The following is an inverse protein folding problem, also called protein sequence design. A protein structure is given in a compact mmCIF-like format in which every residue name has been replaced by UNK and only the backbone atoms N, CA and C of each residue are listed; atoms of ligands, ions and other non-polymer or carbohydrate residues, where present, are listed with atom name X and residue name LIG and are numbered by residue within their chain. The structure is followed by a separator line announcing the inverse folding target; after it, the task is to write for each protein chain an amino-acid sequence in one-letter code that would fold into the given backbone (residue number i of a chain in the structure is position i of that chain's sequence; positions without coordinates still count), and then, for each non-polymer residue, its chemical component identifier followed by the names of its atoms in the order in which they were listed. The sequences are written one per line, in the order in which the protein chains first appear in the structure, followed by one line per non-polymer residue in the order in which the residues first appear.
data_IF_165459147369
#
_entry.id   IF_165459147369
#
_cell.length_a   1.000
_cell.length_b   1.000
_cell.length_c   1.000
_cell.angle_alpha   90.00
_cell.angle_beta   90.00
_cell.angle_gamma   90.00
#
_symmetry.space_group_name_H-M   'P 1'
#
loop_
_entity.id
_entity.type
_entity.pdbx_description
1 polymer ?
#
# COMPACT_ATOMS: atom_id res chain seq x y z
N UNK A 1 -15.52 -17.94 -1.25
CA UNK A 1 -15.41 -16.78 -2.27
C UNK A 1 -14.70 -15.97 -2.04
N UNK A 2 -13.54 -15.73 -2.63
CA UNK A 2 -12.80 -14.13 -2.50
C UNK A 2 -13.63 -12.60 -2.70
N UNK A 3 -13.85 -11.92 -2.06
CA UNK A 3 -14.76 -11.23 -2.81
C UNK A 3 -14.15 -10.36 -3.48
N UNK A 4 -14.37 -8.99 -4.64
CA UNK A 4 -13.43 -8.39 -5.54
C UNK A 4 -12.53 -6.95 -4.82
N UNK A 5 -12.78 -7.06 -3.15
CA UNK A 5 -11.76 -6.26 -2.72
C UNK A 5 -10.72 -7.17 -2.38
N UNK A 6 -11.13 -8.13 -2.05
CA UNK A 6 -9.56 -9.37 -1.68
C UNK A 6 -8.99 -9.66 -2.43
N UNK A 7 -9.43 -9.85 -3.74
CA UNK A 7 -8.39 -9.43 -5.64
C UNK A 7 -7.66 -8.21 -5.64
N UNK A 8 -8.61 -7.10 -5.66
CA UNK A 8 -7.65 -5.92 -5.53
C UNK A 8 -6.60 -5.79 -4.65
N UNK A 9 -7.45 -6.20 -3.21
CA UNK A 9 -6.03 -5.76 -2.25
C UNK A 9 -4.77 -6.37 -2.16
N UNK A 10 -5.12 -8.09 -2.88
CA UNK A 10 -3.68 -9.02 -3.01
C UNK A 10 -3.17 -8.10 -4.43
N UNK A 11 -3.43 -7.91 -5.01
CA UNK A 11 -2.94 -6.80 -6.62
C UNK A 11 -2.05 -5.72 -5.85
N UNK A 12 -2.91 -4.87 -5.09
CA UNK A 12 -2.25 -3.32 -4.73
C UNK A 12 -0.99 -3.89 -3.88
N UNK A 13 -0.70 -4.97 -3.12
CA UNK A 13 -0.03 -5.51 -2.55
C UNK A 13 1.26 -5.88 -3.27
N UNK A 14 0.89 -6.73 -4.36
CA UNK A 14 1.67 -7.52 -5.14
C UNK A 14 2.70 -6.45 -5.67
N UNK A 15 2.18 -5.68 -6.31
CA UNK A 15 2.51 -4.15 -6.84
C UNK A 15 3.21 -3.41 -5.99
N UNK A 16 2.74 -3.15 -4.73
CA UNK A 16 3.87 -2.15 -3.98
C UNK A 16 5.12 -2.91 -4.10
N UNK A 17 5.40 -3.85 -3.90
CA UNK A 17 6.50 -5.13 -3.78
C UNK A 17 7.50 -4.67 -5.17
N UNK A 18 6.69 -4.68 -6.06
CA UNK A 18 7.13 -4.66 -7.40
C UNK A 18 7.92 -3.10 -7.77
N UNK A 19 7.42 -2.33 -7.13
CA UNK A 19 7.34 -1.30 -7.61
C UNK A 19 8.53 -0.58 -6.39
N UNK A 20 8.89 -0.81 -5.27
CA UNK A 20 9.81 -0.85 -4.54
C UNK A 20 11.29 -1.77 -4.89
N UNK A 21 10.41 -2.97 -5.29
CA UNK A 21 11.98 -4.26 -5.66
C UNK A 21 12.62 -4.77 -4.43
N UNK A 22 13.17 -5.77 -4.23
CA UNK A 22 13.68 -6.54 -3.74
C UNK A 22 14.73 -5.34 -2.78
N UNK A 23 15.55 -4.87 -3.61
CA UNK A 23 16.79 -3.58 -3.03
C UNK A 23 16.40 -2.88 -2.18
N UNK A 24 14.76 -2.29 -1.98
CA UNK A 24 14.01 -1.45 -1.13
C UNK A 24 13.00 -1.98 -0.14
N UNK A 25 12.65 -3.25 -0.55
CA UNK A 25 11.50 -3.72 0.60
C UNK A 25 11.78 -5.58 0.54
N UNK A 26 12.24 -5.65 1.62
CA UNK A 26 11.85 -7.25 2.04
C UNK A 26 10.40 -7.96 1.31
N UNK A 27 10.07 -9.45 0.87
CA UNK A 27 9.02 -9.46 1.22
C UNK A 27 8.97 -10.44 2.69
N UNK A 28 7.29 -10.52 2.29
CA UNK A 28 7.04 -11.58 3.68
C UNK A 28 6.14 -12.15 3.27
N UNK A 29 6.17 -13.28 3.82
CA UNK A 29 4.98 -14.46 3.62
C UNK A 29 3.44 -13.86 4.37
N UNK A 30 2.70 -14.25 3.36
CA UNK A 30 1.19 -14.61 4.15
C UNK A 30 1.09 -15.08 4.89
N UNK A 31 1.47 -16.02 5.45
CA UNK A 31 1.62 -16.96 6.48
C UNK A 31 2.44 -16.56 7.62
N UNK A 32 3.33 -15.42 7.58
CA UNK A 32 3.87 -15.26 8.82
C UNK A 32 3.54 -14.81 9.67
N UNK A 33 3.69 -15.82 10.91
CA UNK A 33 3.59 -14.76 12.16
C UNK A 33 3.67 -13.83 12.87
N UNK A 34 2.76 -13.33 13.82
CA UNK A 34 2.67 -12.13 14.18
C UNK A 34 3.90 -11.16 14.22
N UNK A 35 4.88 -11.93 14.99
CA UNK A 35 6.30 -11.78 15.64
C UNK A 35 7.37 -11.28 14.20
N UNK A 36 7.54 -12.37 13.03
CA UNK A 36 7.66 -11.86 12.03
C UNK A 36 7.36 -10.72 11.00
N UNK A 37 5.72 -11.00 11.15
CA UNK A 37 5.35 -9.37 10.96
C UNK A 37 5.51 -7.93 11.54
N UNK A 38 5.57 -7.96 13.01
CA UNK A 38 6.03 -6.96 13.64
C UNK A 38 7.07 -6.38 12.96
N UNK A 39 8.44 -7.77 13.48
CA UNK A 39 10.32 -7.44 12.89
C UNK A 39 10.18 -6.70 11.32
N UNK A 40 9.01 -7.23 10.26
CA UNK A 40 9.56 -6.57 9.06
C UNK A 40 9.00 -5.54 9.00
N UNK A 41 7.66 -5.17 9.69
CA UNK A 41 7.15 -4.21 9.42
C UNK A 41 8.14 -2.65 10.63
N UNK A 42 8.63 -3.10 11.62
CA UNK A 42 9.85 -2.36 12.26
C UNK A 42 11.14 -1.98 11.21
N UNK A 43 11.13 -2.76 10.30
CA UNK A 43 13.02 -2.73 9.85
C UNK A 43 13.05 -1.67 9.15
N UNK A 44 14.32 -0.94 8.78
CA UNK A 44 14.28 0.25 8.54
C UNK A 44 14.22 0.29 6.79
N UNK A 45 14.21 -1.06 6.38
CA UNK A 45 13.55 -0.94 4.78
C UNK A 45 12.00 -0.94 4.51
N UNK A 46 11.00 -1.03 5.46
CA UNK A 46 9.84 -1.13 5.55
C UNK A 46 9.40 0.09 5.75
N UNK A 47 10.00 0.75 6.81
CA UNK A 47 10.06 2.32 7.79
C UNK A 47 10.14 3.18 6.39
N UNK A 48 11.56 2.97 5.45
CA UNK A 48 11.96 3.73 4.65
C UNK A 48 10.72 3.64 3.45
N UNK A 49 10.34 2.35 3.04
CA UNK A 49 9.42 2.13 1.95
C UNK A 49 8.12 2.89 1.98
N UNK A 50 7.68 3.00 3.79
CA UNK A 50 6.58 3.89 4.32
C UNK A 50 6.92 5.38 3.94
N UNK A 51 7.65 5.54 3.99
CA UNK A 51 8.17 6.92 3.95
C UNK A 51 8.56 7.62 3.26
N UNK A 52 8.50 6.88 1.70
CA UNK A 52 8.86 7.11 0.21
C UNK A 52 7.61 7.03 -0.36
N UNK A 53 6.12 6.91 0.07
CA UNK A 53 4.94 6.43 -0.21
C UNK A 53 4.70 7.72 -1.28
N UNK A 54 4.74 9.00 -1.11
CA UNK A 54 4.03 10.03 -1.58
C UNK A 54 5.45 10.70 -2.03
N UNK A 55 6.83 10.42 -1.75
CA UNK A 55 7.76 11.10 -2.28
C UNK A 55 7.83 10.92 -3.86
N UNK A 56 8.37 11.69 -5.00
CA UNK A 56 9.09 11.40 -6.10
C UNK A 56 9.73 10.61 -6.34
N UNK A 57 9.32 9.50 -7.26
CA UNK A 57 10.95 8.58 -7.91
C UNK A 57 11.37 9.34 -8.58
N UNK A 58 11.54 10.42 -9.57
CA UNK A 58 12.33 10.75 -10.16
C UNK A 58 12.78 12.25 -9.74
N UNK A 59 13.48 12.63 -9.40
CA UNK A 59 13.46 14.54 -8.78
C UNK A 59 12.74 15.43 -9.64
N UNK A 60 12.49 15.36 -11.71
CA UNK A 60 12.13 16.26 -12.41
C UNK A 60 11.08 15.64 -12.43
N UNK A 61 10.06 14.98 -11.87
CA UNK A 61 8.68 14.55 -11.97
C UNK A 61 8.36 14.63 -10.45
N UNK A 62 7.09 16.05 -9.53
CA UNK A 62 6.68 15.95 -8.44
C UNK A 62 5.74 15.03 -8.25
N UNK A 63 4.77 14.69 -9.89
CA UNK A 63 3.56 13.67 -9.48
C UNK A 63 4.04 12.42 -10.12
N UNK A 64 5.23 12.23 -10.56
CA UNK A 64 5.47 10.62 -10.55
C UNK A 64 5.87 9.95 -9.14
N UNK A 65 5.02 10.11 -8.15
CA UNK A 65 5.26 9.74 -6.67
C UNK A 65 5.33 7.86 -6.69
N UNK A 66 5.82 7.64 -5.39
CA UNK A 66 5.60 5.74 -5.39
C UNK A 66 4.26 5.62 -5.46
N UNK A 67 3.41 6.37 -4.72
CA UNK A 67 2.12 5.30 -4.57
C UNK A 67 1.11 6.15 -6.09
N UNK A 68 1.43 7.09 -7.01
CA UNK A 68 1.25 7.14 -8.24
C UNK A 68 1.54 5.78 -9.16
N UNK A 69 2.95 5.51 -9.44
CA UNK A 69 3.10 4.50 -9.69
C UNK A 69 2.83 2.93 -9.55
N UNK A 70 2.34 2.71 -8.35
CA UNK A 70 1.44 1.67 -7.73
C UNK A 70 -0.52 1.87 -8.51
N UNK A 71 -0.65 3.03 -8.06
CA UNK A 71 -2.37 3.34 -8.57
C UNK A 71 -1.92 2.91 -10.29
N UNK A 72 -1.06 3.27 -10.70
CA UNK A 72 -1.29 3.51 -12.08
C UNK A 72 -1.56 1.86 -13.11
N UNK A 73 -0.45 1.14 -11.99
CA UNK A 73 0.07 -0.61 -12.50
C UNK A 73 -1.12 -1.24 -12.16
N UNK A 74 -2.09 -1.16 -10.63
CA UNK A 74 -3.19 -1.62 -9.91
C UNK A 74 -4.12 -1.27 -11.42
N UNK A 75 -4.56 0.46 -11.54
CA UNK A 75 -5.53 0.99 -12.65
C UNK A 75 -5.33 0.95 -13.98
N UNK A 76 -4.44 0.21 -15.09
CA UNK A 76 -3.98 0.01 -15.52
C UNK A 76 -5.10 0.78 -16.91
N UNK A 77 -6.41 0.67 -16.92
CA UNK A 77 -6.96 0.77 -17.87
C UNK A 77 -7.91 2.02 -17.64
N UNK A 78 -7.96 2.93 -17.75
CA UNK A 78 -9.01 3.94 -17.53
C UNK A 78 -8.72 4.64 -16.05
N UNK A 79 -9.45 6.14 -16.05
CA UNK A 79 -9.33 6.88 -15.08
C UNK A 79 -10.51 5.53 -13.99
N UNK A 80 -9.42 5.85 -12.65
CA UNK A 80 -10.37 4.73 -11.42
C UNK A 80 -10.95 5.46 -10.79
N UNK A 81 -12.14 4.72 -9.97
CA UNK A 81 -13.06 5.49 -9.57
C UNK A 81 -12.49 6.06 -7.99
N UNK A 82 -12.24 7.20 -7.74
CA UNK A 82 -12.32 8.15 -6.62
C UNK A 82 -11.94 7.21 -5.29
N UNK A 83 -13.22 6.32 -4.78
CA UNK A 83 -13.40 5.32 -4.02
C UNK A 83 -11.94 4.76 -4.28
N UNK A 84 -11.92 3.88 -5.20
CA UNK A 84 -11.04 2.71 -5.41
C UNK A 84 -9.47 3.48 -5.79
N UNK A 85 -9.27 4.21 -6.18
CA UNK A 85 -8.01 5.70 -5.69
C UNK A 85 -7.63 5.36 -4.30
N UNK A 86 -9.06 6.05 -3.47
CA UNK A 86 -8.48 5.92 -2.01
C UNK A 86 -8.56 4.87 -1.18
N UNK A 87 -8.70 3.80 -1.95
CA UNK A 87 -8.87 2.11 -1.37
C UNK A 87 -7.27 1.53 -1.56
N UNK A 88 -6.70 1.95 -3.27
CA UNK A 88 -5.85 1.73 -3.07
C UNK A 88 -4.30 2.53 -2.21
N UNK A 89 -4.78 3.92 -2.22
CA UNK A 89 -3.63 4.20 -0.89
C UNK A 89 -3.93 3.69 0.23
N UNK A 90 -4.76 3.44 1.19
CA UNK A 90 -5.16 3.22 2.33
C UNK A 90 -4.73 1.31 2.30
N UNK A 91 -4.64 1.05 1.15
CA UNK A 91 -4.09 -0.98 1.24
C UNK A 91 -2.65 -0.80 1.42
N UNK A 92 -2.19 0.09 0.32
CA UNK A 92 -0.56 0.73 0.64
C UNK A 92 0.15 0.62 2.07
N UNK A 93 -0.85 2.14 2.67
CA UNK A 93 -0.70 2.28 3.91
C UNK A 93 -0.45 1.50 4.64
N UNK A 94 -1.57 0.83 4.88
CA UNK A 94 -1.73 0.19 5.82
C UNK A 94 -1.01 -1.37 5.86
N UNK A 95 -0.67 -1.41 4.70
CA UNK A 95 0.94 -2.37 4.08
C UNK A 95 2.08 -2.38 4.81
N UNK A 96 2.15 -1.13 4.48
CA UNK A 96 3.53 -0.64 4.74
C UNK A 96 4.02 0.06 6.46
N UNK A 97 2.71 0.72 6.98
CA UNK A 97 2.87 1.00 8.03
C UNK A 97 3.29 0.52 9.62
N UNK A 98 4.41 1.16 10.24
CA UNK A 98 4.65 0.29 11.07
C UNK A 98 3.90 0.31 12.71
N UNK A 99 2.78 1.19 12.16
CA UNK A 99 1.88 1.52 13.19
C UNK A 99 0.58 0.32 13.43
N UNK A 100 0.61 -0.03 12.44
CA UNK A 100 -0.18 -1.33 11.74
C UNK A 100 -0.01 -2.89 12.12
N UNK A 101 0.09 -3.40 13.20
CA UNK A 101 0.69 -4.54 12.83
C UNK A 101 -0.29 -5.78 12.67
N UNK A 102 -0.90 -5.78 11.80
CA UNK A 102 -1.58 -6.88 10.95
C UNK A 102 -1.27 -6.19 9.16
N UNK A 103 -1.18 -7.57 8.68
CA UNK A 103 -1.03 -7.28 7.47
C UNK A 103 -2.43 -7.83 6.80
N UNK A 104 -3.23 -8.48 7.39
CA UNK A 104 -4.69 -8.54 7.23
C UNK A 104 -5.53 -6.81 6.92
N UNK A 105 -6.03 -6.57 5.98
CA UNK A 105 -6.84 -5.06 6.11
C UNK A 105 -8.56 -5.31 6.12
N UNK A 106 -8.46 -5.69 7.66
CA UNK A 106 -9.89 -5.50 7.84
C UNK A 106 -11.01 -4.88 6.97
N UNK A 107 -11.86 -4.91 6.86
CA UNK A 107 -12.82 -3.90 5.92
C UNK A 107 -13.09 -2.68 6.80
N UNK A 108 -13.32 -2.84 7.90
CA UNK A 108 -13.68 -2.07 8.64
C UNK A 108 -13.00 -0.95 9.26
N UNK A 109 -11.40 -1.08 9.28
CA UNK A 109 -10.20 -0.24 9.10
C UNK A 109 -10.00 0.66 7.98
N UNK A 110 -10.50 0.31 6.70
CA UNK A 110 -10.77 1.01 5.32
C UNK A 110 -11.76 2.01 5.27
N UNK A 111 -12.44 1.54 6.07
CA UNK A 111 -14.14 2.44 6.17
C UNK A 111 -13.80 3.90 7.06
N UNK A 112 -13.01 3.83 8.12
CA UNK A 112 -12.26 4.78 8.93
C UNK A 112 -11.26 5.95 8.30
N UNK A 113 -10.44 4.90 7.58
CA UNK A 113 -9.70 5.57 6.51
C UNK A 113 -10.04 6.38 5.20
N UNK A 114 -11.22 5.98 4.43
CA UNK A 114 -11.79 6.53 3.47
C UNK A 114 -12.38 7.82 3.70
N UNK A 115 -12.77 7.63 5.01
CA UNK A 115 -13.47 8.77 5.80
C UNK A 115 -12.94 9.82 6.03
N UNK A 116 -11.91 9.34 6.71
CA UNK A 116 -10.43 10.34 7.02
C UNK A 116 -9.63 10.92 5.68
N UNK A 117 -9.88 10.59 4.84
CA UNK A 117 -8.81 10.59 3.71
C UNK A 117 -10.00 11.56 2.55
N UNK A 118 -11.22 11.47 2.47
CA UNK A 118 -12.34 12.46 1.66
C UNK A 118 -12.48 13.99 2.30
N UNK A 119 -11.87 13.51 3.83
CA UNK A 119 -12.33 15.03 4.22
C UNK A 119 -11.00 16.38 4.17
N UNK A 120 -9.94 15.20 3.57
CA UNK A 120 -8.63 16.32 3.65
C UNK A 120 -8.36 16.45 1.93
N UNK A 121 -9.43 16.62 0.84
CA UNK A 121 -9.54 16.93 -0.51
C UNK A 121 -10.31 18.16 -0.12
#
# INVERSE_FOLDING_TARGET
MRSKRGILTTKIKDVVFAVFGDSMLDRIDSNAIPEEVHNWKQSAKTKAAYSKLFLPIATNDPEDTYISCILTKVFSKGVAEENLIAFGIGVAQALLSPKYEKITIEEKIMKDRIEKNVVKI
#
